data_IF_900838807394
#
_entry.id   IF_900838807394
#
_cell.length_a   1.000
_cell.length_b   1.000
_cell.length_c   1.000
_cell.angle_alpha   90.00
_cell.angle_beta   90.00
_cell.angle_gamma   90.00
#
_symmetry.space_group_name_H-M   'P 1'
#
loop_
_entity.id
_entity.type
_entity.pdbx_description
1 polymer ?
#
# COMPACT_ATOMS: atom_id res chain seq x y z
N UNK A 1 14.63 -23.07 6.26
CA UNK A 1 13.75 -23.25 4.81
C UNK A 1 13.50 -21.82 4.10
N UNK A 2 14.32 -21.61 3.09
CA UNK A 2 13.92 -20.50 2.31
C UNK A 2 12.58 -20.98 1.60
N UNK A 3 11.90 -19.84 1.93
CA UNK A 3 10.44 -19.83 1.52
C UNK A 3 10.59 -19.07 0.03
N UNK A 4 9.64 -19.85 -1.01
CA UNK A 4 9.28 -18.97 -1.87
C UNK A 4 8.16 -17.87 -2.34
N UNK A 5 8.96 -16.65 -2.42
CA UNK A 5 7.64 -15.65 -2.19
C UNK A 5 6.91 -15.74 -3.88
N UNK A 6 5.80 -15.36 -3.62
CA UNK A 6 5.31 -14.83 -4.65
C UNK A 6 5.47 -13.84 -5.48
N UNK A 7 4.69 -13.74 -7.13
CA UNK A 7 5.74 -12.62 -7.95
C UNK A 7 5.58 -11.01 -7.07
N UNK A 8 4.42 -10.92 -6.60
CA UNK A 8 4.03 -9.75 -6.12
C UNK A 8 4.51 -9.69 -4.44
N UNK A 9 4.93 -10.29 -3.58
CA UNK A 9 6.07 -10.27 -2.45
C UNK A 9 7.06 -9.69 -3.04
N UNK A 10 7.93 -10.47 -3.74
CA UNK A 10 8.83 -10.31 -4.59
C UNK A 10 8.86 -8.41 -5.21
N UNK A 11 8.13 -8.34 -5.93
CA UNK A 11 8.15 -7.33 -6.29
C UNK A 11 8.00 -5.72 -5.42
N UNK A 12 7.23 -6.45 -4.25
CA UNK A 12 7.24 -5.46 -2.79
C UNK A 12 8.32 -5.10 -2.22
N UNK A 13 9.41 -6.69 -2.20
CA UNK A 13 10.73 -6.42 -1.84
C UNK A 13 11.49 -5.79 -2.55
N UNK A 14 11.40 -5.81 -3.87
CA UNK A 14 11.96 -4.82 -4.93
C UNK A 14 11.84 -3.56 -4.61
N UNK A 15 10.60 -3.23 -4.48
CA UNK A 15 10.20 -1.66 -4.45
C UNK A 15 10.67 -1.14 -2.72
N UNK A 16 10.72 -1.92 -1.76
CA UNK A 16 10.93 -1.35 -0.42
C UNK A 16 12.51 -1.54 -0.78
N UNK A 17 13.46 -2.40 -1.33
CA UNK A 17 14.86 -2.14 -1.60
C UNK A 17 15.11 -0.86 -2.25
N UNK A 18 13.93 -0.53 -3.46
CA UNK A 18 14.80 0.73 -3.97
C UNK A 18 14.16 1.75 -3.35
N UNK A 19 13.22 1.84 -2.53
CA UNK A 19 13.06 3.40 -1.98
C UNK A 19 13.90 2.99 -0.37
N UNK A 20 15.05 2.42 -0.11
CA UNK A 20 15.67 2.38 0.58
C UNK A 20 14.87 2.17 2.12
N UNK A 21 14.13 2.13 2.15
CA UNK A 21 13.12 1.37 3.31
C UNK A 21 13.81 0.53 4.20
N UNK A 22 14.10 0.75 4.92
CA UNK A 22 15.35 0.12 6.18
C UNK A 22 14.44 1.11 7.79
N UNK A 23 14.09 -0.35 9.34
CA UNK A 23 13.88 0.06 10.29
C UNK A 23 12.84 0.87 10.42
N UNK A 24 11.91 1.16 11.51
CA UNK A 24 11.04 1.74 11.68
C UNK A 24 10.23 2.78 11.16
N UNK A 25 11.02 3.80 10.45
CA UNK A 25 10.62 4.78 9.98
C UNK A 25 10.45 4.46 8.34
N UNK A 26 9.61 3.44 7.82
CA UNK A 26 8.80 2.94 6.76
C UNK A 26 7.68 3.29 6.51
N UNK A 27 7.02 4.30 7.50
CA UNK A 27 6.20 4.32 6.73
C UNK A 27 5.78 6.00 6.63
N UNK A 28 6.87 6.86 5.89
CA UNK A 28 6.72 8.46 5.04
C UNK A 28 6.16 8.21 4.36
N UNK A 29 5.35 8.17 4.33
CA UNK A 29 3.92 8.30 3.03
C UNK A 29 4.92 9.29 1.83
N UNK A 30 5.31 10.62 2.55
CA UNK A 30 5.81 11.69 1.94
C UNK A 30 6.93 11.41 0.90
N UNK A 31 7.73 11.05 1.74
CA UNK A 31 9.27 10.06 1.12
C UNK A 31 8.31 9.23 -0.37
N UNK A 32 7.49 8.37 0.63
CA UNK A 32 8.03 7.26 -0.32
C UNK A 32 7.09 7.71 -1.64
N UNK A 33 5.92 9.10 -1.89
CA UNK A 33 5.35 9.65 -3.20
C UNK A 33 6.40 10.46 -3.84
N UNK A 34 7.25 10.97 -3.13
CA UNK A 34 8.35 11.96 -3.92
C UNK A 34 9.18 11.17 -4.90
N UNK A 35 9.64 10.15 -4.61
CA UNK A 35 10.18 8.95 -5.39
C UNK A 35 9.63 8.75 -6.65
N UNK A 36 7.87 8.79 -6.33
CA UNK A 36 7.34 8.51 -7.88
C UNK A 36 6.41 9.43 -8.26
N UNK A 37 7.11 11.06 -7.79
CA UNK A 37 6.79 12.00 -7.99
C UNK A 37 4.91 12.46 -8.07
N UNK A 38 4.62 11.82 -6.60
CA UNK A 38 3.39 11.85 -6.15
C UNK A 38 3.32 12.75 -5.13
N UNK A 39 2.20 13.56 -4.81
CA UNK A 39 1.94 14.71 -4.04
C UNK A 39 0.95 14.09 -3.13
N UNK A 40 0.91 13.93 -1.84
CA UNK A 40 0.01 13.36 -1.14
C UNK A 40 -0.64 14.74 -0.21
N UNK A 41 -2.18 14.64 0.22
CA UNK A 41 -3.00 15.86 0.69
C UNK A 41 -3.81 14.92 1.37
N UNK A 42 -4.19 15.23 2.45
CA UNK A 42 -5.34 14.94 3.37
C UNK A 42 -6.07 15.92 3.50
N UNK A 43 -7.50 15.15 2.95
CA UNK A 43 -8.76 16.35 3.12
C UNK A 43 -9.96 15.56 3.86
N UNK A 44 -10.77 16.13 3.69
CA UNK A 44 -12.07 15.40 4.57
C UNK A 44 -12.93 15.10 3.67
N UNK A 45 -12.53 13.89 3.26
CA UNK A 45 -13.22 13.39 1.83
C UNK A 45 -12.77 12.06 1.40
N UNK A 46 -13.06 10.82 0.89
CA UNK A 46 -12.77 9.84 0.70
C UNK A 46 -11.03 9.71 0.59
N UNK A 47 -10.93 8.66 0.60
CA UNK A 47 -9.40 8.76 0.10
C UNK A 47 -9.08 8.00 -1.49
N UNK A 48 -8.72 9.12 -2.79
CA UNK A 48 -8.35 8.61 -4.16
C UNK A 48 -7.17 9.01 -3.80
N UNK A 49 -6.72 8.44 -5.44
CA UNK A 49 -5.81 8.79 -6.66
C UNK A 49 -6.64 9.58 -7.65
N UNK A 50 -5.79 11.15 -7.91
CA UNK A 50 -6.01 11.87 -8.73
C UNK A 50 -5.00 12.09 -10.15
N UNK A 51 -5.45 12.09 -11.46
CA UNK A 51 -4.13 11.75 -12.03
C UNK A 51 -4.60 13.56 -13.09
N UNK A 52 -3.86 14.89 -12.79
CA UNK A 52 -4.09 16.06 -13.42
C UNK A 52 -2.71 16.39 -14.23
N UNK A 53 -2.96 16.74 -15.39
CA UNK A 53 -2.32 17.13 -15.95
C UNK A 53 -0.62 16.43 -16.47
N UNK A 54 -1.18 15.10 -16.35
CA UNK A 54 0.30 13.96 -16.04
C UNK A 54 0.67 13.97 -14.52
N UNK A 55 0.75 14.76 -13.72
CA UNK A 55 0.86 14.47 -12.22
C UNK A 55 -0.04 14.04 -11.66
N UNK A 56 0.39 13.28 -10.39
CA UNK A 56 -0.21 12.53 -9.53
C UNK A 56 -0.22 12.83 -8.23
N UNK A 57 -1.90 13.26 -7.72
CA UNK A 57 -1.71 12.81 -6.13
C UNK A 57 -2.80 12.08 -6.08
N UNK A 58 -2.68 11.48 -4.45
CA UNK A 58 -2.78 10.95 -3.61
C UNK A 58 -3.62 11.52 -2.66
N UNK A 59 -5.12 11.66 -2.17
CA UNK A 59 -5.85 12.62 -1.41
C UNK A 59 -6.04 11.19 -0.33
N UNK A 60 -5.50 11.23 1.05
CA UNK A 60 -5.88 10.52 1.68
C UNK A 60 -6.82 11.28 2.84
N UNK A 61 -7.59 10.45 3.40
CA UNK A 61 -9.25 11.15 4.27
C UNK A 61 -8.74 11.19 5.70
N UNK A 62 -8.41 12.68 6.20
CA UNK A 62 -7.67 13.35 7.03
C UNK A 62 -8.05 12.94 8.87
N UNK A 63 -9.50 12.37 8.59
CA UNK A 63 -10.14 11.65 9.38
C UNK A 63 -9.79 10.21 10.23
N UNK A 64 -9.08 9.54 9.11
CA UNK A 64 -8.75 8.44 9.79
C UNK A 64 -7.17 7.86 10.31
N UNK A 65 -7.52 7.51 10.97
CA UNK A 65 -5.81 6.85 11.91
C UNK A 65 -4.72 6.67 10.92
N UNK A 66 -3.63 6.64 11.62
CA UNK A 66 -2.09 6.66 10.81
C UNK A 66 -2.10 5.12 10.05
N UNK A 67 -2.78 3.89 10.74
CA UNK A 67 -2.53 2.77 10.15
C UNK A 67 -3.68 2.78 8.73
N UNK A 68 -4.67 3.66 8.66
CA UNK A 68 -5.92 3.35 7.57
C UNK A 68 -5.34 4.21 6.86
N UNK A 69 -4.63 5.60 6.81
CA UNK A 69 -4.33 6.35 5.95
C UNK A 69 -3.23 5.48 5.30
N UNK A 70 -2.51 4.43 5.92
CA UNK A 70 -1.29 4.08 5.23
C UNK A 70 -1.77 2.63 4.50
N UNK A 71 -3.01 2.49 4.80
CA UNK A 71 -3.49 1.19 4.07
C UNK A 71 -4.11 1.55 2.53
N UNK A 72 -5.03 3.05 2.82
CA UNK A 72 -5.31 3.83 2.09
C UNK A 72 -4.35 4.59 0.83
N UNK A 73 -2.90 4.53 1.37
CA UNK A 73 -1.98 5.04 0.94
C UNK A 73 -1.67 3.94 -0.38
N UNK A 74 -1.19 2.80 0.44
CA UNK A 74 -0.66 2.07 -0.34
C UNK A 74 -1.69 1.10 -1.41
N UNK A 75 -3.31 1.38 -0.98
CA UNK A 75 -3.95 0.89 -2.19
C UNK A 75 -3.89 2.10 -3.71
N UNK A 76 -4.05 3.33 -2.90
CA UNK A 76 -3.68 4.54 -4.36
C UNK A 76 -2.36 4.19 -4.74
N UNK A 77 -1.78 4.14 -4.31
CA UNK A 77 0.20 3.89 -4.63
C UNK A 77 -0.15 2.88 -5.77
N UNK A 78 -0.60 1.89 -5.71
CA UNK A 78 -0.92 0.59 -6.68
C UNK A 78 -1.55 0.97 -7.47
N UNK A 79 -2.08 2.16 -7.50
CA UNK A 79 -3.22 2.62 -8.47
C UNK A 79 -2.47 3.57 -9.92
N UNK A 80 -1.48 4.15 -8.89
CA UNK A 80 -0.21 5.04 -9.75
C UNK A 80 0.47 4.05 -10.13
N UNK A 81 1.35 3.43 -9.70
CA UNK A 81 2.53 2.44 -10.22
C UNK A 81 2.18 1.52 -11.22
N UNK A 82 0.92 0.49 -10.96
CA UNK A 82 0.24 -0.67 -11.77
C UNK A 82 -0.71 -0.19 -12.85
N UNK A 83 -2.03 0.81 -12.66
CA UNK A 83 -3.15 0.79 -13.16
C UNK A 83 -2.80 2.27 -14.12
N UNK A 84 -3.89 1.72 -15.05
CA UNK A 84 -3.53 3.14 -16.20
C UNK A 84 -5.16 2.75 -16.82
N UNK A 85 -5.66 4.14 -17.34
CA UNK A 85 -6.90 4.26 -18.15
C UNK A 85 -7.72 5.03 -17.05
N UNK A 86 -8.96 5.58 -17.34
CA UNK A 86 -10.42 6.29 -16.47
C UNK A 86 -11.13 5.24 -16.64
N UNK A 87 -11.38 5.04 -14.85
CA UNK A 87 -12.09 4.62 -14.71
C UNK A 87 -13.66 4.65 -14.65
N UNK A 88 -14.05 5.63 -15.30
CA UNK A 88 -15.03 6.25 -15.46
C UNK A 88 -15.78 5.35 -17.02
N UNK A 89 -14.65 5.59 -17.80
CA UNK A 89 -14.71 4.83 -19.57
C UNK A 89 -14.32 3.41 -19.00
N UNK A 90 -13.95 2.99 -18.34
CA UNK A 90 -13.41 1.46 -18.45
C UNK A 90 -14.44 0.16 -17.83
N UNK A 91 -14.43 -0.67 -18.85
CA UNK A 91 -15.47 -1.54 -18.37
C UNK A 91 -15.58 -2.10 -16.84
N UNK A 92 -17.07 -2.53 -16.23
CA UNK A 92 -17.10 -3.20 -14.68
C UNK A 92 -15.58 -3.77 -14.56
N UNK A 93 -15.60 -4.97 -15.29
CA UNK A 93 -15.05 -5.47 -14.64
C UNK A 93 -13.41 -6.03 -14.83
N UNK A 94 -12.75 -4.78 -15.55
CA UNK A 94 -11.40 -4.56 -15.43
C UNK A 94 -11.41 -3.48 -14.02
N UNK A 95 -12.59 -2.61 -13.77
CA UNK A 95 -12.00 -1.90 -12.21
C UNK A 95 -12.45 -3.08 -11.23
N UNK A 96 -13.23 -3.91 -11.32
CA UNK A 96 -13.15 -4.74 -10.45
C UNK A 96 -11.94 -5.89 -10.09
N UNK A 97 -11.18 -6.20 -11.20
CA UNK A 97 -9.81 -6.72 -11.24
C UNK A 97 -8.39 -5.56 -10.81
N UNK A 98 -8.91 -4.02 -11.44
CA UNK A 98 -7.79 -3.02 -10.81
C UNK A 98 -7.79 -2.98 -8.93
N UNK A 99 -9.19 -3.01 -9.04
CA UNK A 99 -9.39 -2.88 -7.56
C UNK A 99 -8.95 -4.17 -6.65
N UNK A 100 -9.38 -5.42 -7.14
CA UNK A 100 -8.63 -6.47 -6.44
C UNK A 100 -6.79 -6.73 -6.16
N UNK A 101 -6.51 -6.57 -7.54
CA UNK A 101 -4.96 -6.01 -7.81
C UNK A 101 -4.25 -5.00 -6.78
N UNK A 102 -5.14 -3.61 -6.40
CA UNK A 102 -4.75 -2.48 -5.39
C UNK A 102 -4.94 -3.25 -3.80
N UNK A 103 -6.14 -3.93 -3.79
CA UNK A 103 -6.13 -4.74 -2.24
C UNK A 103 -5.39 -5.50 -2.38
N UNK A 104 -4.66 -6.53 -3.28
CA UNK A 104 -3.57 -7.51 -2.91
C UNK A 104 -2.18 -6.81 -2.43
N UNK A 105 -1.83 -5.55 -2.97
CA UNK A 105 -0.55 -4.67 -3.35
C UNK A 105 -0.42 -4.55 -1.80
N UNK A 106 -1.73 -3.60 -1.32
CA UNK A 106 -2.15 -2.75 -0.27
C UNK A 106 -1.52 -3.97 1.38
N UNK A 107 -2.06 -4.93 1.20
CA UNK A 107 -1.85 -6.04 1.99
C UNK A 107 -0.23 -6.24 1.90
N UNK A 108 0.27 -6.52 1.24
CA UNK A 108 1.39 -7.58 1.17
C UNK A 108 2.59 -6.03 1.71
N UNK A 109 2.37 -4.87 0.82
CA UNK A 109 3.09 -4.01 1.04
C UNK A 109 2.68 -3.10 2.31
N UNK A 110 1.68 -3.34 2.69
CA UNK A 110 1.24 -2.62 4.32
C UNK A 110 2.00 -3.64 5.74
N UNK A 111 1.97 -5.02 5.01
CA UNK A 111 2.57 -5.94 6.39
C UNK A 111 3.99 -6.02 5.68
N UNK A 112 4.32 -6.02 4.27
CA UNK A 112 6.36 -5.98 4.11
C UNK A 112 7.20 -5.80 4.74
N UNK A 113 6.79 -5.05 6.01
CA UNK A 113 7.96 -4.67 7.42
C UNK A 113 8.07 -5.80 8.61
N UNK A 114 6.90 -6.89 8.69
CA UNK A 114 6.49 -8.10 9.54
C UNK A 114 7.95 -8.98 8.73
N UNK A 115 8.30 -8.66 7.19
CA UNK A 115 9.21 -9.84 7.00
C UNK A 115 10.26 -9.38 6.18
N UNK A 116 10.46 -7.78 6.18
CA UNK A 116 12.08 -7.60 5.93
C UNK A 116 12.82 -7.13 7.21
N UNK A 117 12.23 -6.99 8.63
CA UNK A 117 13.13 -6.97 9.61
C UNK A 117 12.78 -8.38 10.72
N UNK A 118 13.59 -9.56 11.10
CA UNK A 118 13.58 -10.24 12.01
C UNK A 118 13.54 -9.62 13.32
N UNK A 119 14.29 -8.49 13.49
CA UNK A 119 14.21 -7.91 14.82
C UNK A 119 13.07 -6.91 14.73
N UNK A 120 12.47 -6.19 13.91
CA UNK A 120 11.36 -5.70 14.36
C UNK A 120 10.07 -6.90 14.51
N UNK A 121 10.27 -7.80 14.12
CA UNK A 121 9.07 -8.86 14.77
C UNK A 121 8.82 -9.17 15.59
N UNK A 122 10.19 -8.98 16.80
CA UNK A 122 9.90 -9.51 18.07
C UNK A 122 9.85 -8.36 18.88
N UNK A 123 9.39 -7.11 18.24
CA UNK A 123 8.87 -5.76 19.58
C UNK A 123 7.73 -6.14 19.75
N UNK A 124 7.30 -5.38 21.10
CA UNK A 124 5.87 -5.69 21.50
C UNK A 124 5.10 -4.45 20.45
N UNK A 125 5.32 -3.80 20.10
CA UNK A 125 4.66 -3.05 18.80
C UNK A 125 4.34 -3.79 17.67
N UNK A 126 4.96 -4.77 17.31
CA UNK A 126 4.98 -5.73 16.06
C UNK A 126 3.26 -6.73 16.60
N UNK A 127 3.42 -6.98 17.57
CA UNK A 127 2.06 -7.85 18.19
C UNK A 127 0.59 -7.10 17.93
N UNK A 128 0.50 -5.64 17.60
CA UNK A 128 -1.24 -5.01 17.24
C UNK A 128 -0.32 -5.04 15.91
N UNK A 129 0.56 -4.52 15.28
CA UNK A 129 0.60 -4.80 13.55
C UNK A 129 0.29 -6.22 12.85
N UNK A 130 0.80 -7.24 13.71
CA UNK A 130 0.41 -8.60 13.21
C UNK A 130 -0.98 -8.43 13.22
N UNK A 131 -1.82 -8.42 14.12
CA UNK A 131 -3.28 -8.58 14.75
C UNK A 131 -4.00 -7.90 13.67
N UNK A 132 -3.56 -6.83 13.16
CA UNK A 132 -3.84 -6.02 12.27
C UNK A 132 -4.09 -6.45 10.68
N UNK A 133 -2.36 -7.01 10.61
CA UNK A 133 -2.31 -7.58 9.25
C UNK A 133 -3.38 -8.81 9.25
N UNK A 134 -3.56 -9.86 10.05
CA UNK A 134 -4.34 -10.82 10.06
C UNK A 134 -5.60 -10.51 10.04
N UNK A 135 -6.49 -9.28 10.36
CA UNK A 135 -7.86 -8.97 10.57
C UNK A 135 -7.84 -8.62 8.66
N UNK A 136 -7.02 -7.66 8.56
CA UNK A 136 -6.76 -7.73 6.64
C UNK A 136 -7.11 -8.57 6.33
N UNK A 137 -6.34 -9.67 6.26
CA UNK A 137 -6.15 -10.84 5.46
C UNK A 137 -7.71 -11.78 5.61
N UNK A 138 -8.36 -11.42 6.63
CA UNK A 138 -9.55 -12.38 6.62
C UNK A 138 -10.57 -11.60 6.26
N UNK A 139 -10.48 -9.62 6.06
CA UNK A 139 -11.52 -9.08 5.34
C UNK A 139 -11.29 -9.44 3.94
N UNK A 140 -10.51 -9.52 3.92
CA UNK A 140 -9.92 -9.66 2.08
C UNK A 140 -10.20 -11.03 1.51
N UNK A 141 -10.47 -11.90 2.17
CA UNK A 141 -10.53 -13.26 2.13
C UNK A 141 -9.57 -13.99 1.58
N UNK A 142 -8.04 -13.81 2.11
CA UNK A 142 -6.55 -14.36 1.62
C UNK A 142 -6.73 -15.57 2.81
N UNK A 143 -6.45 -17.04 2.36
CA UNK A 143 -6.91 -17.98 2.65
C UNK A 143 -4.48 -18.44 2.56
#
# INVERSE_FOLDING_TARGET
MTGFLTHLEEEIKRLYAKLQISGPAYRDMQRIASEFHVWVHYEDTGSMMIKHQGLYSIILNRSLSSEEQWQDFAHELCHVLKHAGNHFKMHKLFRELQEFQAKQFMYHFFCADLYADANEASKPSAASHFAHCANISRHLGFR
#
